data_IF_838166083514
#
_entry.id   IF_838166083514
#
_cell.length_a   1.000
_cell.length_b   1.000
_cell.length_c   1.000
_cell.angle_alpha   90.00
_cell.angle_beta   90.00
_cell.angle_gamma   90.00
#
_symmetry.space_group_name_H-M   'P 1'
#
loop_
_entity.id
_entity.type
_entity.pdbx_description
1 polymer ?
#
# COMPACT_ATOMS: atom_id res chain seq x y z
N UNK A 1 28.53 20.96 23.94
CA UNK A 1 28.96 21.94 24.06
C UNK A 1 30.84 22.45 23.17
N UNK A 2 31.58 22.50 22.20
CA UNK A 2 32.84 22.33 22.04
C UNK A 2 33.06 23.92 22.62
N UNK A 3 34.39 23.77 23.42
CA UNK A 3 34.82 24.78 24.29
C UNK A 3 35.36 25.92 23.05
N UNK A 4 36.05 26.92 22.87
CA UNK A 4 36.87 27.96 22.19
C UNK A 4 38.19 28.11 22.10
N UNK A 5 38.74 27.16 23.18
CA UNK A 5 39.75 26.70 23.03
C UNK A 5 40.00 25.45 21.84
N UNK A 6 39.13 24.51 21.96
CA UNK A 6 38.90 23.28 21.87
C UNK A 6 38.87 23.67 20.23
N UNK A 7 37.89 24.35 19.86
CA UNK A 7 38.12 25.11 18.05
C UNK A 7 39.28 26.04 18.07
N UNK A 8 39.78 26.35 18.73
CA UNK A 8 41.25 27.60 18.42
C UNK A 8 42.20 26.00 18.33
N UNK A 9 42.24 25.05 18.86
CA UNK A 9 43.55 23.62 18.81
C UNK A 9 43.25 23.61 17.72
N UNK A 10 42.04 22.92 17.56
CA UNK A 10 41.62 22.02 16.21
C UNK A 10 41.75 22.73 14.83
N UNK A 11 41.40 23.69 14.80
CA UNK A 11 41.91 24.70 13.70
C UNK A 11 43.18 24.93 13.68
N UNK A 12 44.30 25.04 14.44
CA UNK A 12 45.69 25.32 14.07
C UNK A 12 46.40 23.67 13.74
N UNK A 13 45.41 22.45 14.43
CA UNK A 13 45.88 21.82 14.22
C UNK A 13 45.54 20.99 12.64
N UNK A 14 44.50 21.42 12.14
CA UNK A 14 43.65 21.79 10.76
C UNK A 14 44.74 22.27 10.05
N UNK A 15 45.53 23.83 10.16
CA UNK A 15 46.14 24.66 9.23
C UNK A 15 47.72 24.65 9.56
N UNK A 16 47.93 23.35 8.67
CA UNK A 16 49.76 22.44 8.59
C UNK A 16 50.60 23.43 8.03
N UNK A 17 51.80 23.32 9.08
CA UNK A 17 53.07 24.13 8.57
C UNK A 17 53.24 24.35 6.63
N UNK A 18 53.97 24.92 6.19
CA UNK A 18 54.03 25.44 4.58
C UNK A 18 54.75 24.13 3.53
N UNK A 19 55.09 23.36 4.59
CA UNK A 19 56.04 21.79 4.15
C UNK A 19 55.63 20.54 4.45
N UNK A 20 53.69 20.62 4.15
CA UNK A 20 53.26 19.62 4.29
C UNK A 20 52.22 19.41 3.55
N UNK A 21 52.17 20.32 2.62
CA UNK A 21 51.25 20.55 1.23
C UNK A 21 50.65 19.72 0.71
N UNK A 22 50.99 18.43 0.63
CA UNK A 22 50.30 16.87 -0.17
C UNK A 22 49.33 16.39 1.12
N UNK A 23 49.72 16.17 2.28
CA UNK A 23 49.12 16.09 3.28
C UNK A 23 47.82 16.73 3.44
N UNK A 24 47.59 18.32 3.62
CA UNK A 24 46.57 19.20 3.55
C UNK A 24 45.64 18.55 2.97
N UNK A 25 46.27 18.47 1.26
CA UNK A 25 45.37 18.32 -0.14
C UNK A 25 45.05 16.86 -0.10
N UNK A 26 45.05 15.87 0.76
CA UNK A 26 44.46 14.65 1.31
C UNK A 26 43.35 14.48 1.86
N UNK A 27 43.94 15.26 3.24
CA UNK A 27 42.64 15.42 4.28
C UNK A 27 41.21 16.54 4.12
N UNK A 28 42.06 16.96 3.17
CA UNK A 28 40.50 17.89 2.55
C UNK A 28 39.81 17.35 2.01
N UNK A 29 40.11 16.44 0.54
CA UNK A 29 39.84 15.73 -0.35
C UNK A 29 39.02 14.45 0.37
N UNK A 30 39.73 13.64 1.52
CA UNK A 30 39.19 12.65 2.01
C UNK A 30 37.68 13.35 3.25
N UNK A 31 37.79 14.87 3.63
CA UNK A 31 36.65 15.82 4.24
C UNK A 31 35.98 15.83 3.45
N UNK A 32 35.92 16.64 2.21
CA UNK A 32 34.53 16.58 1.07
C UNK A 32 34.34 15.01 0.89
N UNK A 33 34.76 14.18 0.42
CA UNK A 33 33.93 13.02 -0.18
C UNK A 33 33.20 12.26 0.82
N UNK A 34 33.98 12.22 2.02
CA UNK A 34 33.17 11.77 3.24
C UNK A 34 31.75 12.32 3.27
N UNK A 35 31.82 13.84 3.68
CA UNK A 35 30.88 14.92 3.56
C UNK A 35 29.75 14.92 2.51
N UNK A 36 30.12 14.52 1.43
CA UNK A 36 29.43 14.36 0.13
C UNK A 36 28.57 13.34 0.35
N UNK A 37 29.83 12.39 0.54
CA UNK A 37 29.35 10.54 0.62
C UNK A 37 28.06 10.79 2.05
N UNK A 38 28.01 11.22 2.63
CA UNK A 38 27.02 11.07 3.78
C UNK A 38 25.37 12.11 3.32
N UNK A 39 26.33 13.51 3.19
CA UNK A 39 24.94 13.93 2.56
C UNK A 39 23.67 13.63 1.66
N UNK A 40 24.76 12.81 0.54
CA UNK A 40 23.88 11.93 -0.48
C UNK A 40 22.77 10.72 0.22
N UNK A 41 23.84 10.30 0.80
CA UNK A 41 23.06 9.10 1.89
C UNK A 41 21.73 9.74 2.22
N UNK A 42 21.89 10.50 3.37
CA UNK A 42 20.89 11.30 4.21
C UNK A 42 20.16 11.30 3.08
N UNK A 43 20.33 12.24 2.40
CA UNK A 43 18.70 12.75 1.21
C UNK A 43 18.87 11.29 0.27
N UNK A 44 19.38 10.00 -0.02
CA UNK A 44 18.83 9.18 -0.92
C UNK A 44 17.54 8.41 0.48
N UNK A 45 18.19 8.29 1.44
CA UNK A 45 17.04 7.89 2.83
C UNK A 45 16.08 8.40 2.85
N UNK A 46 16.22 9.77 2.84
CA UNK A 46 15.28 10.63 3.09
C UNK A 46 13.75 10.79 2.14
N UNK A 47 14.34 10.55 1.20
CA UNK A 47 13.41 10.55 -0.32
C UNK A 47 12.65 9.20 -0.29
N UNK A 48 13.30 7.78 0.18
CA UNK A 48 13.19 6.71 0.62
C UNK A 48 12.14 6.12 1.48
N UNK A 49 12.27 7.06 2.66
CA UNK A 49 11.41 6.99 3.79
C UNK A 49 10.16 8.02 3.31
N UNK A 50 10.13 9.28 2.68
CA UNK A 50 9.03 9.76 2.16
C UNK A 50 8.35 9.06 1.00
N UNK A 51 8.71 8.39 0.22
CA UNK A 51 8.27 7.57 -0.84
C UNK A 51 7.35 6.30 -0.13
N UNK A 52 8.19 5.63 0.95
CA UNK A 52 7.54 4.60 1.84
C UNK A 52 5.99 4.59 2.30
N UNK A 53 6.65 5.79 3.19
CA UNK A 53 5.84 6.17 3.90
C UNK A 53 3.99 6.79 2.65
N UNK A 54 4.44 7.59 1.82
CA UNK A 54 3.36 7.53 0.85
C UNK A 54 2.63 6.26 0.28
N UNK A 55 3.76 5.39 -0.30
CA UNK A 55 3.42 4.41 -0.97
C UNK A 55 2.25 3.66 0.20
N UNK A 56 2.69 3.54 1.74
CA UNK A 56 1.86 2.63 2.28
C UNK A 56 0.22 3.47 3.03
N UNK A 57 0.39 4.75 2.99
CA UNK A 57 -0.68 5.93 2.85
C UNK A 57 -1.92 5.39 1.54
N UNK A 58 -1.18 5.38 0.79
CA UNK A 58 -2.38 4.96 -0.36
C UNK A 58 -2.53 3.63 -0.66
N UNK A 59 -2.24 2.65 -0.48
CA UNK A 59 -2.61 1.39 -0.04
C UNK A 59 -3.38 1.33 0.80
N UNK A 60 -3.27 1.95 2.39
CA UNK A 60 -4.16 1.72 2.96
C UNK A 60 -5.23 2.99 2.85
N UNK A 61 -5.52 4.07 2.13
CA UNK A 61 -6.28 4.77 1.59
C UNK A 61 -7.76 4.17 0.81
N UNK A 62 -7.40 3.07 0.54
CA UNK A 62 -8.79 2.56 -0.56
C UNK A 62 -8.87 0.90 -0.05
N UNK A 63 -7.88 0.59 0.50
CA UNK A 63 -7.69 -1.07 1.12
C UNK A 63 -8.12 -1.21 2.63
N UNK A 64 -9.04 -2.02 2.67
CA UNK A 64 -9.25 -2.52 4.06
C UNK A 64 -8.13 -2.90 4.81
N UNK A 65 -7.32 -2.78 5.94
CA UNK A 65 -6.53 -2.55 6.76
C UNK A 65 -6.54 -4.05 6.98
N UNK A 66 -7.20 -4.73 7.29
CA UNK A 66 -7.20 -6.68 8.01
C UNK A 66 -8.42 -7.28 7.07
N UNK A 67 -8.58 -8.10 6.46
CA UNK A 67 -9.68 -8.70 6.21
C UNK A 67 -9.52 -10.37 6.66
N UNK A 68 -11.02 -11.23 7.41
CA UNK A 68 -11.06 -12.01 7.89
C UNK A 68 -11.89 -12.57 7.31
N UNK A 69 -11.40 -14.21 7.05
CA UNK A 69 -12.24 -15.04 6.01
C UNK A 69 -12.57 -16.15 6.72
N UNK A 70 -13.96 -16.49 6.89
CA UNK A 70 -14.20 -17.70 7.48
C UNK A 70 -13.93 -19.02 6.92
N UNK A 71 -12.86 -19.59 7.83
CA UNK A 71 -13.35 -21.59 6.93
C UNK A 71 -14.31 -22.01 7.13
N UNK A 72 -15.45 -21.84 8.10
CA UNK A 72 -16.56 -23.02 8.37
C UNK A 72 -17.78 -22.12 8.13
N UNK A 73 -17.55 -21.11 7.25
CA UNK A 73 -19.23 -20.27 6.80
C UNK A 73 -19.17 -19.04 7.59
N UNK A 74 -20.58 -18.69 7.95
CA UNK A 74 -20.88 -16.96 8.40
C UNK A 74 -19.61 -16.54 9.16
N UNK A 75 -19.04 -15.42 8.93
CA UNK A 75 -18.15 -14.77 9.97
C UNK A 75 -18.99 -13.89 11.20
N UNK A 76 -18.79 -13.97 12.74
CA UNK A 76 -19.61 -13.09 13.28
C UNK A 76 -18.91 -12.31 13.61
N UNK A 77 -19.86 -11.06 13.07
CA UNK A 77 -19.22 -9.74 13.06
C UNK A 77 -18.81 -8.96 14.60
N UNK A 78 -19.63 -9.84 15.95
CA UNK A 78 -19.56 -9.02 16.86
C UNK A 78 -18.64 -10.20 18.61
N UNK A 79 -17.69 -10.41 17.72
CA UNK A 79 -16.97 -11.67 18.54
C UNK A 79 -16.16 -10.66 19.33
N UNK A 80 -15.97 -9.15 19.11
CA UNK A 80 -15.35 -8.01 19.96
C UNK A 80 -15.46 -8.37 21.41
N UNK A 81 -15.03 -8.87 22.30
CA UNK A 81 -15.17 -8.68 23.56
C UNK A 81 -13.66 -7.96 24.38
N UNK A 82 -12.67 -8.10 23.17
CA UNK A 82 -11.71 -7.01 23.90
C UNK A 82 -11.86 -5.43 23.66
N UNK A 83 -12.07 -4.48 24.50
CA UNK A 83 -12.65 -3.22 25.17
C UNK A 83 -10.94 -2.69 24.08
N UNK A 84 -10.54 -2.94 24.27
CA UNK A 84 -9.02 -2.67 23.42
C UNK A 84 -8.84 -2.58 22.04
N UNK A 85 -9.07 -3.69 21.78
CA UNK A 85 -9.32 -3.76 19.95
C UNK A 85 -10.40 -3.18 19.35
N UNK A 86 -11.59 -2.86 20.17
CA UNK A 86 -12.48 -2.66 19.72
C UNK A 86 -12.49 -1.04 19.90
N UNK A 87 -11.75 -0.12 20.55
CA UNK A 87 -11.77 1.35 20.66
C UNK A 87 -10.21 1.53 19.52
N UNK A 88 -9.78 0.57 19.18
CA UNK A 88 -9.08 0.57 17.40
C UNK A 88 -9.40 0.59 16.03
N UNK A 89 -10.09 -0.15 16.24
CA UNK A 89 -11.37 -0.11 14.87
C UNK A 89 -12.36 0.96 15.12
N UNK A 90 -12.11 1.55 13.66
CA UNK A 90 -12.98 2.81 13.34
C UNK A 90 -14.21 2.16 12.60
N UNK A 91 -14.47 0.91 11.87
CA UNK A 91 -15.43 0.63 11.30
C UNK A 91 -14.93 -0.92 10.96
N UNK A 92 -16.28 -1.64 10.29
CA UNK A 92 -16.11 -3.20 9.88
C UNK A 92 -17.31 -3.40 8.88
N UNK A 93 -16.73 -3.95 7.96
CA UNK A 93 -17.70 -3.97 6.46
C UNK A 93 -17.33 -5.40 5.86
N UNK A 94 -18.85 -5.64 5.65
CA UNK A 94 -18.99 -6.97 5.20
C UNK A 94 -18.87 -6.89 3.48
N UNK A 95 -17.81 -7.44 3.01
CA UNK A 95 -17.79 -7.56 1.24
C UNK A 95 -17.40 -8.93 0.96
N UNK A 96 -17.48 -9.10 -0.44
CA UNK A 96 -17.51 -10.04 -1.25
C UNK A 96 -16.52 -9.85 -2.36
N UNK A 97 -15.50 -10.81 -2.74
CA UNK A 97 -14.75 -10.27 -4.11
C UNK A 97 -15.04 -11.38 -5.39
N UNK A 98 -14.89 -11.06 -6.17
CA UNK A 98 -14.84 -12.27 -7.52
C UNK A 98 -14.00 -11.40 -9.13
N UNK A 99 -13.93 -12.18 -9.73
CA UNK A 99 -13.10 -11.85 -10.88
C UNK A 99 -14.07 -11.41 -12.22
N UNK A 100 -14.23 -11.03 -13.32
CA UNK A 100 -14.95 -10.58 -14.66
C UNK A 100 -14.13 -10.09 -15.68
N UNK A 101 -14.73 -10.66 -16.48
CA UNK A 101 -14.00 -9.79 -17.51
C UNK A 101 -14.87 -8.76 -18.41
N UNK A 102 -14.19 -7.49 -18.50
CA UNK A 102 -14.89 -6.37 -18.66
C UNK A 102 -14.98 -6.43 -20.35
N UNK A 103 -15.82 -5.99 -20.99
CA UNK A 103 -16.09 -6.12 -22.13
C UNK A 103 -16.49 -4.59 -22.57
N UNK A 104 -16.40 -4.30 -23.87
CA UNK A 104 -16.50 -3.13 -24.43
C UNK A 104 -15.89 -3.19 -26.18
N UNK A 105 -16.99 -3.13 -26.75
CA UNK A 105 -16.70 -3.32 -28.70
C UNK A 105 -15.32 -4.48 -28.41
N UNK A 106 -14.80 -4.34 -29.17
CA UNK A 106 -13.63 -5.05 -29.28
C UNK A 106 -12.50 -5.31 -27.99
N UNK A 107 -12.63 -4.53 -26.85
CA UNK A 107 -11.67 -4.53 -25.69
C UNK A 107 -12.36 -5.36 -24.72
N UNK A 108 -11.54 -6.30 -24.31
CA UNK A 108 -11.55 -7.26 -23.54
C UNK A 108 -10.61 -6.84 -22.04
N UNK A 109 -10.86 -7.14 -20.85
CA UNK A 109 -9.76 -7.06 -20.11
C UNK A 109 -10.66 -7.69 -18.37
N UNK A 110 -9.82 -8.60 -17.94
CA UNK A 110 -9.87 -8.86 -16.62
C UNK A 110 -10.07 -7.61 -15.72
N UNK A 111 -11.13 -8.16 -14.93
CA UNK A 111 -11.26 -7.09 -13.83
C UNK A 111 -11.35 -7.94 -12.35
N UNK A 112 -10.81 -7.22 -10.74
CA UNK A 112 -11.25 -7.59 -9.73
C UNK A 112 -12.86 -6.83 -9.22
N UNK A 113 -13.80 -7.90 -9.21
CA UNK A 113 -15.03 -6.65 -8.57
C UNK A 113 -14.62 -7.00 -6.98
N UNK A 114 -15.21 -5.58 -6.03
CA UNK A 114 -15.32 -6.08 -5.24
C UNK A 114 -16.78 -5.34 -5.29
N UNK A 115 -17.83 -6.36 -4.17
CA UNK A 115 -18.97 -6.02 -3.91
C UNK A 115 -19.27 -5.75 -2.08
N UNK A 116 -19.82 -4.77 -2.49
CA UNK A 116 -20.36 -4.17 -0.91
C UNK A 116 -21.88 -4.02 -1.01
N UNK A 117 -22.45 -3.79 0.64
CA UNK A 117 -23.95 -3.67 0.45
C UNK A 117 -23.85 -2.17 0.35
N UNK A 118 -25.42 -1.52 -0.38
CA UNK A 118 -25.45 -0.07 -0.27
C UNK A 118 -24.94 0.84 0.49
N UNK A 119 -25.44 0.39 2.17
CA UNK A 119 -25.52 1.63 2.97
C UNK A 119 -23.43 1.73 3.08
N UNK A 120 -23.11 0.39 3.16
CA UNK A 120 -21.27 0.28 3.30
C UNK A 120 -20.46 0.75 2.05
N UNK A 121 -21.33 0.58 1.18
CA UNK A 121 -20.16 1.28 0.40
C UNK A 121 -19.69 2.80 0.75
N UNK A 122 -20.92 3.19 1.06
CA UNK A 122 -20.75 4.94 1.17
C UNK A 122 -19.99 5.37 2.40
N UNK A 123 -19.21 4.25 3.02
CA UNK A 123 -18.01 4.53 4.47
C UNK A 123 -16.70 4.07 3.74
N UNK A 124 -16.45 3.30 3.01
CA UNK A 124 -15.52 3.20 1.99
C UNK A 124 -14.67 5.07 1.82
N UNK A 125 -13.20 5.06 2.24
CA UNK A 125 -12.42 6.03 2.49
C UNK A 125 -12.75 6.50 0.50
N UNK A 126 -12.54 5.69 -0.81
CA UNK A 126 -12.38 5.76 -2.03
C UNK A 126 -13.61 6.67 -2.15
N UNK A 127 -14.74 6.45 -1.25
CA UNK A 127 -16.35 7.69 -1.49
C UNK A 127 -16.14 8.73 -1.39
N UNK A 128 -15.63 8.57 -0.19
CA UNK A 128 -15.04 10.37 0.77
C UNK A 128 -13.60 11.61 -0.16
N UNK A 129 -13.27 10.48 -0.99
CA UNK A 129 -12.07 11.21 -1.56
C UNK A 129 -12.31 12.20 -2.74
N UNK A 130 -11.97 13.45 -2.99
CA UNK A 130 -11.97 14.51 -3.69
C UNK A 130 -12.53 14.68 -4.67
N UNK A 131 -12.05 13.30 -5.37
CA UNK A 131 -11.85 12.80 -6.77
C UNK A 131 -13.15 11.85 -7.03
N UNK A 132 -14.33 11.45 -6.01
CA UNK A 132 -15.19 10.70 -6.60
C UNK A 132 -15.91 11.22 -6.91
N UNK A 133 -16.74 11.04 -7.92
CA UNK A 133 -17.83 11.51 -8.89
C UNK A 133 -19.08 10.98 -9.01
N UNK A 134 -20.29 11.19 -8.98
CA UNK A 134 -21.74 10.31 -8.72
C UNK A 134 -22.19 10.44 -7.56
N UNK A 135 -23.01 8.30 -7.37
CA UNK A 135 -23.61 8.35 -6.13
C UNK A 135 -23.06 7.34 -5.70
N UNK A 136 -22.96 7.69 -4.39
CA UNK A 136 -22.03 7.33 -3.69
C UNK A 136 -22.78 5.92 -3.04
N UNK A 137 -24.11 5.51 -3.52
CA UNK A 137 -24.98 4.47 -2.91
C UNK A 137 -24.50 3.74 -4.56
N UNK A 138 -24.29 2.27 -4.41
CA UNK A 138 -24.56 1.31 -5.22
C UNK A 138 -25.69 0.58 -5.20
N UNK A 139 -26.86 0.64 -6.01
CA UNK A 139 -28.10 -0.38 -5.98
C UNK A 139 -27.91 -1.42 -6.94
N UNK A 140 -28.86 -2.40 -6.92
CA UNK A 140 -28.65 -3.66 -8.07
C UNK A 140 -28.52 -2.69 -9.25
N UNK A 141 -27.97 -3.92 -9.87
CA UNK A 141 -27.38 -3.13 -11.80
C UNK A 141 -26.93 -2.10 -11.78
N UNK A 142 -26.04 -1.65 -10.76
CA UNK A 142 -25.33 -0.39 -10.71
C UNK A 142 -23.94 -1.01 -10.49
N UNK A 143 -22.79 0.10 -11.20
CA UNK A 143 -21.72 0.15 -11.01
C UNK A 143 -20.52 1.03 -10.18
N UNK A 144 -19.65 1.06 -9.96
CA UNK A 144 -18.63 2.30 -10.05
C UNK A 144 -17.98 2.18 -10.41
N UNK A 145 -16.59 2.44 -11.49
CA UNK A 145 -15.37 2.36 -12.26
C UNK A 145 -14.62 3.45 -11.64
N UNK A 146 -13.49 3.59 -12.07
CA UNK A 146 -12.27 3.88 -12.14
C UNK A 146 -12.22 5.65 -12.77
N UNK A 147 -12.13 6.52 -12.65
CA UNK A 147 -12.18 7.19 -13.80
C UNK A 147 -10.98 6.79 -14.89
N UNK A 148 -9.61 6.82 -14.75
CA UNK A 148 -8.90 6.13 -15.66
C UNK A 148 -9.76 4.93 -16.49
N UNK A 149 -10.23 3.99 -15.68
CA UNK A 149 -10.87 2.99 -16.85
C UNK A 149 -11.92 3.90 -17.36
N UNK A 150 -13.09 4.78 -16.68
CA UNK A 150 -13.84 5.53 -17.97
C UNK A 150 -13.00 6.34 -19.01
N UNK A 151 -12.19 7.00 -18.93
CA UNK A 151 -11.39 7.20 -19.91
C UNK A 151 -10.91 6.66 -20.88
N UNK A 152 -10.26 5.66 -20.65
CA UNK A 152 -9.62 4.46 -21.45
C UNK A 152 -10.78 3.85 -22.29
N UNK A 153 -11.89 3.87 -22.21
CA UNK A 153 -12.83 2.88 -22.52
C UNK A 153 -13.83 4.37 -23.03
N UNK A 154 -13.82 5.53 -23.13
CA UNK A 154 -15.00 6.39 -23.07
C UNK A 154 -16.17 6.18 -22.62
N UNK A 155 -16.39 6.14 -21.41
CA UNK A 155 -17.19 5.75 -20.41
C UNK A 155 -17.63 6.74 -19.37
N UNK A 156 -18.75 7.52 -19.22
CA UNK A 156 -18.99 8.13 -18.46
C UNK A 156 -20.26 7.82 -17.77
N UNK A 157 -20.78 8.27 -16.64
CA UNK A 157 -21.80 8.21 -15.71
C UNK A 157 -23.12 8.30 -16.44
N UNK A 158 -24.27 7.33 -15.93
CA UNK A 158 -24.87 6.62 -16.69
C UNK A 158 -25.19 5.73 -18.01
N UNK A 159 -23.86 5.44 -18.79
CA UNK A 159 -22.92 4.62 -19.57
C UNK A 159 -23.81 3.24 -19.02
N UNK A 160 -23.68 2.16 -20.02
CA UNK A 160 -23.67 0.95 -19.84
C UNK A 160 -22.27 -0.04 -20.33
N UNK A 161 -21.76 -0.49 -19.18
CA UNK A 161 -21.11 -1.22 -19.30
C UNK A 161 -21.72 -3.34 -18.94
N UNK A 162 -20.94 -3.92 -19.93
CA UNK A 162 -21.23 -5.10 -19.68
C UNK A 162 -19.97 -6.04 -19.25
N UNK A 163 -20.27 -6.85 -18.65
CA UNK A 163 -19.39 -7.52 -17.53
C UNK A 163 -20.01 -8.94 -17.89
N UNK A 164 -18.56 -10.05 -18.22
CA UNK A 164 -18.66 -11.50 -18.35
C UNK A 164 -17.98 -12.23 -17.19
N UNK A 165 -18.83 -13.10 -16.96
CA UNK A 165 -18.64 -13.59 -15.36
C UNK A 165 -18.07 -15.10 -15.43
N UNK A 166 -16.82 -15.59 -14.83
CA UNK A 166 -16.50 -16.88 -15.13
C UNK A 166 -17.42 -18.41 -15.00
N UNK A 167 -18.15 -17.74 -14.02
CA UNK A 167 -19.28 -18.65 -13.06
C UNK A 167 -20.14 -19.11 -14.35
N UNK A 168 -20.50 -20.72 -14.59
CA UNK A 168 -20.82 -20.82 -15.65
C UNK A 168 -22.72 -21.28 -15.48
N UNK A 169 -23.28 -21.03 -16.26
CA UNK A 169 -24.84 -21.96 -16.12
C UNK A 169 -24.37 -23.04 -16.72
N UNK A 170 -24.30 -24.44 -15.90
CA UNK A 170 -24.42 -25.70 -16.59
C UNK A 170 -25.39 -25.84 -17.82
N UNK A 171 -25.07 -26.01 -19.22
CA UNK A 171 -25.88 -26.59 -20.22
C UNK A 171 -25.57 -28.02 -20.84
N UNK A 172 -26.94 -28.55 -21.77
CA UNK A 172 -26.01 -29.58 -22.14
C UNK A 172 -25.54 -29.70 -23.23
N UNK A 173 -24.81 -28.38 -23.39
CA UNK A 173 -23.66 -28.18 -24.37
C UNK A 173 -22.69 -28.13 -23.68
N UNK A 174 -21.95 -27.49 -22.46
CA UNK A 174 -21.46 -26.91 -21.41
C UNK A 174 -21.24 -25.57 -20.60
N UNK A 175 -20.22 -25.21 -19.98
CA UNK A 175 -20.48 -24.26 -19.08
C UNK A 175 -20.31 -22.65 -19.97
N UNK A 176 -21.43 -22.31 -20.20
CA UNK A 176 -21.18 -21.08 -20.42
C UNK A 176 -21.55 -19.56 -19.70
N UNK A 177 -20.78 -18.74 -20.01
CA UNK A 177 -20.09 -17.80 -18.79
C UNK A 177 -21.34 -16.20 -18.96
N UNK A 178 -21.53 -16.27 -17.70
CA UNK A 178 -22.57 -15.19 -17.57
C UNK A 178 -22.21 -13.86 -18.40
N UNK A 179 -23.19 -13.45 -18.92
CA UNK A 179 -23.07 -11.89 -18.86
C UNK A 179 -24.36 -11.04 -18.60
N UNK A 180 -23.60 -9.87 -17.96
CA UNK A 180 -24.70 -9.15 -17.90
C UNK A 180 -23.83 -7.73 -18.14
N UNK A 181 -25.20 -6.46 -18.35
CA UNK A 181 -24.71 -4.96 -18.62
C UNK A 181 -25.16 -4.74 -17.10
N UNK A 182 -24.56 -3.23 -16.77
CA UNK A 182 -24.68 -2.56 -15.46
C UNK A 182 -24.16 -1.48 -15.84
N UNK A 183 -25.28 -0.56 -15.11
CA UNK A 183 -25.24 1.17 -15.50
C UNK A 183 -23.90 1.68 -14.68
N UNK A 184 -22.96 2.53 -15.18
CA UNK A 184 -22.28 3.41 -14.12
C UNK A 184 -22.94 4.51 -13.32
N UNK A 185 -22.52 4.36 -12.36
CA UNK A 185 -23.42 5.31 -11.41
C UNK A 185 -22.69 6.42 -10.70
N UNK A 186 -21.38 6.18 -10.41
CA UNK A 186 -20.18 6.53 -10.16
C UNK A 186 -18.72 6.54 -10.64
N UNK A 187 -17.59 7.13 -10.49
CA UNK A 187 -16.49 7.33 -11.12
C UNK A 187 -15.23 7.83 -9.78
N UNK A 188 -14.63 6.92 -9.84
CA UNK A 188 -13.52 6.86 -8.88
C UNK A 188 -12.14 6.90 -9.15
N UNK A 189 -11.27 7.41 -7.79
CA UNK A 189 -9.77 7.33 -8.25
C UNK A 189 -9.05 7.03 -6.79
N UNK A 190 -8.41 6.03 -6.96
CA UNK A 190 -7.62 5.79 -5.48
C UNK A 190 -5.99 6.58 -5.95
N UNK A 191 -5.44 7.01 -7.09
CA UNK A 191 -4.53 7.84 -6.85
C UNK A 191 -3.53 6.31 -7.31
N UNK A 192 -3.83 4.92 -7.02
CA UNK A 192 -2.62 3.88 -7.28
C UNK A 192 -3.71 3.40 -8.66
N UNK A 193 -2.59 4.00 -9.98
CA UNK A 193 -2.48 3.09 -11.28
C UNK A 193 -3.22 1.81 -10.93
N UNK A 194 -2.67 1.01 -10.59
CA UNK A 194 -2.67 -0.44 -10.61
C UNK A 194 -3.89 -1.00 -10.19
N UNK A 195 -4.50 -0.07 -8.72
CA UNK A 195 -6.14 -0.51 -8.22
C UNK A 195 -6.93 0.47 -9.53
N UNK A 196 -6.63 1.40 -10.20
CA UNK A 196 -7.78 2.01 -10.56
C UNK A 196 -7.70 1.76 -11.78
N UNK A 197 -6.86 0.87 -12.65
CA UNK A 197 -6.99 0.29 -13.97
C UNK A 197 -7.66 -1.13 -13.69
N UNK A 198 -7.72 -1.63 -12.28
CA UNK A 198 -7.83 -3.35 -12.69
C UNK A 198 -9.21 -3.57 -11.44
N UNK A 199 -10.15 -2.74 -10.80
CA UNK A 199 -11.43 -3.21 -10.26
C UNK A 199 -12.01 -1.99 -10.28
N UNK A 200 -13.60 -2.74 -10.31
CA UNK A 200 -14.95 -2.35 -9.95
C UNK A 200 -15.67 -2.86 -9.22
N UNK A 201 -16.42 -1.26 -8.80
CA UNK A 201 -17.08 -1.76 -7.12
C UNK A 201 -18.58 -1.77 -7.97
N UNK A 202 -19.51 -2.80 -7.26
CA UNK A 202 -21.35 -3.59 -7.71
C UNK A 202 -21.81 -3.78 -6.31
N UNK A 203 -23.19 -3.68 -6.32
CA UNK A 203 -23.64 -4.15 -4.94
C UNK A 203 -23.20 -5.78 -4.52
N UNK A 204 -23.14 -6.09 -3.65
CA UNK A 204 -22.75 -7.74 -3.14
C UNK A 204 -23.74 -8.23 -3.53
N UNK A 205 -24.79 -8.76 -3.70
CA UNK A 205 -26.13 -9.01 -3.96
C UNK A 205 -25.86 -9.54 -5.54
N UNK A 206 -25.79 -8.43 -6.32
CA UNK A 206 -25.27 -8.84 -7.49
C UNK A 206 -23.96 -9.62 -8.05
N UNK A 207 -22.93 -9.15 -7.60
CA UNK A 207 -21.69 -10.30 -7.53
C UNK A 207 -21.77 -11.68 -7.06
N UNK A 208 -22.70 -11.65 -5.75
CA UNK A 208 -23.07 -13.80 -5.41
C UNK A 208 -24.08 -13.93 -6.44
N UNK A 209 -25.03 -13.14 -6.96
CA UNK A 209 -25.75 -13.89 -7.57
C UNK A 209 -25.53 -13.95 -9.39
N UNK A 210 -24.05 -13.01 -9.88
CA UNK A 210 -23.63 -13.63 -11.05
C UNK A 210 -22.17 -14.70 -10.88
N UNK A 211 -21.63 -15.23 -9.77
CA UNK A 211 -20.74 -15.82 -9.58
C UNK A 211 -21.22 -16.83 -8.65
N UNK A 212 -22.29 -17.30 -7.80
CA UNK A 212 -22.89 -18.22 -7.51
C UNK A 212 -22.63 -18.39 -5.79
N UNK A 213 -21.83 -17.12 -6.02
CA UNK A 213 -21.37 -17.05 -4.27
C UNK A 213 -22.30 -17.23 -3.21
N UNK A 214 -21.46 -18.30 -2.23
CA UNK A 214 -22.66 -18.10 -1.49
C UNK A 214 -22.22 -17.11 -0.44
N UNK A 215 -23.05 -16.25 0.52
CA UNK A 215 -23.19 -15.67 1.92
C UNK A 215 -22.41 -15.93 2.77
N UNK A 216 -21.83 -17.38 2.80
CA UNK A 216 -21.31 -17.94 4.26
C UNK A 216 -19.63 -17.31 3.61
N UNK A 217 -19.14 -17.07 2.45
CA UNK A 217 -18.15 -16.88 1.55
C UNK A 217 -17.72 -15.61 2.17
N UNK A 218 -18.86 -14.75 2.68
CA UNK A 218 -18.36 -13.14 2.65
C UNK A 218 -16.70 -12.58 3.43
N UNK A 219 -16.36 -12.06 3.24
CA UNK A 219 -14.87 -11.52 3.84
C UNK A 219 -15.51 -10.19 5.08
N UNK A 220 -15.33 -9.67 6.10
CA UNK A 220 -15.02 -9.15 7.16
C UNK A 220 -13.77 -8.40 6.95
N UNK A 221 -13.95 -7.15 6.57
CA UNK A 221 -12.95 -5.98 6.25
C UNK A 221 -12.90 -5.38 7.40
N UNK A 222 -12.10 -5.00 7.79
CA UNK A 222 -11.48 -4.45 8.89
C UNK A 222 -10.64 -3.06 8.71
N UNK A 223 -10.92 -1.71 9.24
CA UNK A 223 -10.65 -0.47 9.25
C UNK A 223 -9.93 0.16 10.64
N UNK A 224 -8.91 0.26 10.97
CA UNK A 224 -8.19 0.43 12.06
C UNK A 224 -8.16 2.35 12.08
N UNK A 225 -8.15 2.92 13.17
CA UNK A 225 -7.68 4.25 13.24
C UNK A 225 -6.60 4.44 13.12
N UNK A 226 -5.37 3.78 13.57
CA UNK A 226 -3.91 4.09 12.91
C UNK A 226 -3.89 2.68 12.32
N UNK A 227 -3.28 2.25 11.57
CA UNK A 227 -2.80 0.88 10.86
C UNK A 227 -1.60 1.08 10.89
N UNK A 228 -0.61 1.70 11.55
CA UNK A 228 0.95 1.51 11.39
C UNK A 228 1.44 0.65 12.14
N UNK A 229 0.78 -0.18 13.38
CA UNK A 229 1.25 -1.30 13.90
C UNK A 229 0.70 -2.36 13.29
N UNK A 230 0.51 -2.76 12.29
CA UNK A 230 -0.57 -3.53 11.55
C UNK A 230 -0.15 -5.34 12.30
N UNK A 231 1.52 -5.26 12.14
CA UNK A 231 1.79 -6.76 12.44
C UNK A 231 1.10 -6.78 13.76
N UNK A 232 0.69 -5.93 14.88
CA UNK A 232 0.58 -6.20 16.55
C UNK A 232 -1.10 -6.63 16.73
N UNK A 233 -1.47 -5.60 15.42
CA UNK A 233 -3.17 -5.37 15.26
C UNK A 233 -4.21 -6.71 14.66
N UNK A 234 -2.97 -7.13 13.72
CA UNK A 234 -2.76 -8.74 13.13
C UNK A 234 -3.19 -9.77 14.17
N UNK A 235 -1.81 -10.17 15.44
CA UNK A 235 -2.17 -10.79 16.71
C UNK A 235 -2.65 -10.58 17.67
N UNK A 236 -3.74 -9.55 17.84
CA UNK A 236 -4.71 -8.87 18.63
C UNK A 236 -6.21 -9.60 17.95
N UNK A 237 -6.43 -9.65 16.02
CA UNK A 237 -6.98 -9.95 15.92
C UNK A 237 -7.16 -11.62 15.60
N UNK A 238 -6.01 -12.18 15.40
CA UNK A 238 -5.83 -13.54 15.69
C UNK A 238 -6.03 -14.36 17.19
N UNK A 239 -6.03 -13.65 18.10
CA UNK A 239 -6.71 -14.28 19.58
C UNK A 239 -8.01 -13.92 19.65
N UNK A 240 -8.82 -13.00 19.11
CA UNK A 240 -10.63 -12.72 18.96
C UNK A 240 -11.08 -13.91 18.06
N UNK A 241 -10.24 -13.76 16.44
CA UNK A 241 -10.72 -14.49 15.34
C UNK A 241 -9.45 -16.11 15.19
N UNK A 242 -9.68 -16.84 16.12
CA UNK A 242 -8.14 -17.80 16.56
C UNK A 242 -8.47 -18.40 15.42
N UNK A 243 -9.73 -19.27 14.70
CA UNK A 243 -9.94 -20.28 13.53
C UNK A 243 -10.39 -19.27 11.95
N UNK A 244 -9.95 -18.33 12.20
CA UNK A 244 -10.22 -17.75 10.48
C UNK A 244 -9.38 -17.16 10.32
N UNK A 245 -9.25 -17.60 8.72
CA UNK A 245 -7.94 -16.67 7.94
C UNK A 245 -7.76 -14.92 8.04
N UNK A 246 -6.90 -14.43 8.47
CA UNK A 246 -6.37 -13.44 8.88
C UNK A 246 -5.74 -12.74 7.60
N UNK A 247 -5.56 -11.98 7.15
CA UNK A 247 -4.65 -11.26 5.97
C UNK A 247 -4.86 -9.98 6.05
N UNK A 248 -3.69 -9.49 6.15
CA UNK A 248 -3.41 -7.71 6.20
C UNK A 248 -3.30 -6.87 5.19
N UNK A 249 -3.44 -5.61 4.77
CA UNK A 249 -2.62 -5.22 3.79
C UNK A 249 -1.08 -5.61 3.29
N UNK A 250 -0.48 -5.87 4.32
CA UNK A 250 1.16 -6.13 4.84
C UNK A 250 1.59 -7.42 3.86
N UNK A 251 0.57 -8.30 4.29
CA UNK A 251 0.35 -9.82 3.65
C UNK A 251 0.04 -10.17 1.80
N UNK A 252 -0.87 -9.23 1.76
CA UNK A 252 -1.06 -9.03 0.50
C UNK A 252 -0.20 -8.26 -0.24
N UNK A 253 0.42 -7.80 -0.12
CA UNK A 253 1.70 -6.86 -0.89
C UNK A 253 3.05 -7.38 -0.32
N UNK A 254 2.95 -8.49 0.37
CA UNK A 254 4.49 -8.85 0.98
C UNK A 254 5.76 -8.96 -0.27
N UNK A 255 5.55 -9.16 -1.28
CA UNK A 255 6.71 -8.68 -2.36
C UNK A 255 7.18 -7.48 -2.25
N UNK A 256 6.62 -6.64 -2.01
CA UNK A 256 7.06 -4.93 -2.09
C UNK A 256 7.47 -4.37 -0.68
N UNK A 257 6.93 -5.37 0.49
CA UNK A 257 7.35 -4.95 1.70
C UNK A 257 9.07 -5.67 1.99
N UNK A 258 8.94 -6.73 1.52
CA UNK A 258 10.04 -7.57 1.18
C UNK A 258 11.42 -7.02 0.36
N UNK A 259 10.92 -6.09 -1.12
CA UNK A 259 11.89 -5.17 -1.67
C UNK A 259 12.58 -3.97 -0.95
N UNK A 260 11.32 -3.12 0.11
CA UNK A 260 11.43 -2.21 0.67
C UNK A 260 12.65 -2.48 1.83
N UNK A 261 12.33 -3.48 2.28
CA UNK A 261 13.29 -3.93 3.55
C UNK A 261 14.57 -4.42 3.35
N UNK A 262 14.81 -5.39 2.04
CA UNK A 262 16.19 -4.88 1.23
C UNK A 262 16.99 -3.78 0.91
N UNK A 263 16.15 -3.23 0.22
CA UNK A 263 16.90 -1.79 0.70
C UNK A 263 17.10 -0.86 1.52
N UNK A 264 16.36 -1.36 2.79
CA UNK A 264 17.05 -0.51 3.51
C UNK A 264 18.12 -1.32 4.37
N UNK A 265 18.18 -2.47 4.35
CA UNK A 265 19.00 -3.29 4.89
C UNK A 265 20.60 -2.58 4.06
N UNK A 266 20.30 -3.05 2.23
CA UNK A 266 21.39 -2.28 1.65
C UNK A 266 21.90 -1.30 2.34
N UNK A 267 21.06 0.27 2.45
CA UNK A 267 21.60 1.70 2.94
C UNK A 267 22.62 1.25 3.77
N UNK A 268 21.73 0.76 4.77
CA UNK A 268 22.57 0.28 6.21
C UNK A 268 23.93 -0.22 5.77
N UNK A 269 24.08 -1.39 5.07
CA UNK A 269 25.64 -1.50 4.60
C UNK A 269 26.39 -0.94 4.16
N UNK A 270 25.53 -0.10 3.22
CA UNK A 270 26.83 1.34 3.03
C UNK A 270 27.25 2.40 3.49
N UNK A 271 26.13 2.92 4.39
CA UNK A 271 25.85 3.73 5.36
C UNK A 271 27.75 3.31 6.50
N UNK A 272 27.32 2.23 6.75
CA UNK A 272 28.52 1.10 7.15
C UNK A 272 29.77 1.04 7.02
N UNK A 273 29.98 1.39 5.60
CA UNK A 273 31.07 0.82 4.77
C UNK A 273 31.84 2.38 4.84
N UNK A 274 30.68 3.23 4.07
CA UNK A 274 31.20 4.94 4.54
C UNK A 274 31.75 5.17 5.71
N UNK A 275 31.46 4.38 7.02
CA UNK A 275 32.02 5.06 8.52
C UNK A 275 33.05 4.45 8.30
N UNK A 276 33.74 3.17 7.99
CA UNK A 276 34.79 2.71 8.18
C UNK A 276 35.61 2.74 6.99
N UNK A 277 35.38 3.01 5.87
CA UNK A 277 35.85 3.72 4.69
C UNK A 277 36.97 5.17 6.08
N UNK A 278 35.94 6.01 6.25
CA UNK A 278 36.21 7.75 6.82
C UNK A 278 37.08 7.22 7.71
N UNK A 279 36.91 5.96 9.13
CA UNK A 279 37.62 5.94 10.25
C UNK A 279 38.87 5.53 9.85
N UNK A 280 39.23 5.02 8.60
CA UNK A 280 40.86 4.06 8.20
C UNK A 280 41.21 5.61 7.55
N UNK A 281 40.65 6.66 6.76
CA UNK A 281 41.38 8.03 6.57
C UNK A 281 41.67 8.76 7.54
N UNK A 282 41.32 8.97 8.34
CA UNK A 282 41.04 9.66 9.92
C UNK A 282 42.41 8.91 10.55
N UNK A 283 42.34 8.12 10.86
CA UNK A 283 43.39 6.98 11.34
C UNK A 283 44.78 7.42 10.50
N UNK A 284 44.79 6.57 9.22
CA UNK A 284 46.07 7.16 8.51
C UNK A 284 46.31 8.49 8.25
N UNK A 285 45.24 9.73 8.69
CA UNK A 285 46.21 10.72 8.32
C UNK A 285 46.89 11.02 10.11
N UNK A 286 46.18 10.78 11.08
CA UNK A 286 47.17 10.81 12.41
C UNK A 286 48.14 10.01 12.35
N UNK A 287 48.52 8.81 11.89
CA UNK A 287 49.83 7.84 12.04
C UNK A 287 50.94 8.71 11.48
N UNK A 288 50.51 9.88 9.76
CA UNK A 288 51.35 9.86 9.34
C UNK A 288 52.06 11.33 10.07
N UNK A 289 50.78 12.10 10.70
CA UNK A 289 50.86 13.17 11.61
C UNK A 289 52.17 13.17 12.99
N UNK A 290 52.05 12.09 13.80
CA UNK A 290 52.92 11.51 14.60
C UNK A 290 54.10 10.68 14.37
#
# INVERSE_FOLDING_TARGET
MISNLEKEITLRYLKTRKKDGFLNIITIFSFIGISLGVAVLIIVMSVMNGFRSDLIKKINGFNSHATIQSYEGRIEQNKDNDLKLKSQINQKIISNNGEGILMKRSFSKGVLIRGYKKEDFKKLAITQNQFFIGNKFIDKGQISISKEMGFNLNLNIDDNLTLIFPSANDTIIGSLPKKKTFQIKSLFSSGFDDFDKNIIFMNINDLESQLNLKPENRFLEIYFNDPTNIDELKKDLTKVYPNELIYTWSDLNKPLFSALKVERNVMFIILSLIIIVAAFNIISGLTILV
#
